data_IF_354219636341
#
_entry.id   IF_354219636341
#
_cell.length_a   1.000
_cell.length_b   1.000
_cell.length_c   1.000
_cell.angle_alpha   90.00
_cell.angle_beta   90.00
_cell.angle_gamma   90.00
#
_symmetry.space_group_name_H-M   'P 1'
#
loop_
_entity.id
_entity.type
_entity.pdbx_description
1 polymer ?
#
# COMPACT_ATOMS: atom_id res chain seq x y z
N UNK A 1 16.02 -9.09 -1.44
CA UNK A 1 16.54 -7.74 -0.86
C UNK A 1 15.85 -6.91 -0.25
N UNK A 2 16.28 -7.24 1.45
CA UNK A 2 15.55 -6.50 2.34
C UNK A 2 15.83 -5.03 2.23
N UNK A 3 14.96 -3.88 2.00
CA UNK A 3 15.39 -2.34 2.25
C UNK A 3 14.66 -2.60 3.65
N UNK A 4 15.81 -1.99 4.81
CA UNK A 4 15.45 -2.07 6.11
C UNK A 4 14.98 -0.41 6.44
N UNK A 5 13.82 0.07 6.19
CA UNK A 5 13.49 1.24 6.51
C UNK A 5 12.67 1.57 7.69
N UNK A 6 12.95 3.03 8.41
CA UNK A 6 12.16 2.60 9.79
C UNK A 6 11.03 3.76 8.82
N UNK A 7 9.72 3.77 9.90
CA UNK A 7 8.35 3.73 9.49
C UNK A 7 7.69 4.94 9.14
N UNK A 8 8.39 5.86 8.88
CA UNK A 8 8.63 7.42 8.62
C UNK A 8 9.55 7.15 7.32
N UNK A 9 9.97 6.74 7.27
CA UNK A 9 10.84 6.74 5.21
C UNK A 9 10.16 5.43 4.30
N UNK A 10 9.69 5.03 5.11
CA UNK A 10 8.67 4.00 4.58
C UNK A 10 7.56 5.03 3.65
N UNK A 11 7.09 5.92 4.61
CA UNK A 11 5.94 6.73 4.73
C UNK A 11 5.96 7.43 3.41
N UNK A 12 7.23 7.90 3.54
CA UNK A 12 8.07 9.08 2.99
C UNK A 12 7.94 9.01 1.11
N UNK A 13 8.19 7.98 1.40
CA UNK A 13 9.02 7.01 -0.31
C UNK A 13 7.45 6.42 -0.85
N UNK A 14 6.20 5.93 0.39
CA UNK A 14 5.06 5.38 -0.31
C UNK A 14 4.45 6.66 -1.26
N UNK A 15 4.51 7.94 -0.38
CA UNK A 15 3.92 9.14 -0.61
C UNK A 15 4.50 9.40 -1.84
N UNK A 16 5.61 9.13 -2.28
CA UNK A 16 6.17 10.12 -3.04
C UNK A 16 5.96 8.78 -4.52
N UNK A 17 5.75 7.45 -4.37
CA UNK A 17 5.50 6.53 -5.26
C UNK A 17 3.97 6.75 -5.42
N UNK A 18 3.42 7.03 -4.64
CA UNK A 18 1.90 7.09 -5.28
C UNK A 18 1.59 8.31 -5.76
N UNK A 19 2.14 9.39 -5.64
CA UNK A 19 2.48 10.44 -6.43
C UNK A 19 2.68 10.44 -8.09
N UNK A 20 4.43 9.35 -8.25
CA UNK A 20 4.73 9.13 -9.64
C UNK A 20 3.36 8.30 -10.06
N UNK A 21 2.84 7.76 -9.44
CA UNK A 21 1.92 6.29 -10.44
C UNK A 21 0.20 7.17 -10.50
N UNK A 22 -0.03 8.24 -9.81
CA UNK A 22 -1.12 9.27 -10.20
C UNK A 22 -0.75 10.26 -11.24
N UNK A 23 0.34 10.32 -11.28
CA UNK A 23 0.46 11.63 -12.76
C UNK A 23 1.07 10.96 -14.15
N UNK A 24 1.22 9.52 -13.70
CA UNK A 24 1.17 8.71 -14.74
C UNK A 24 0.34 9.01 -16.21
N UNK A 25 0.90 9.32 -17.59
CA UNK A 25 0.04 9.70 -18.62
C UNK A 25 -0.10 8.09 -19.13
N UNK A 26 0.23 7.01 -18.88
CA UNK A 26 0.09 5.86 -19.35
C UNK A 26 0.12 4.56 -18.32
N UNK A 27 -1.20 4.60 -17.91
CA UNK A 27 -1.41 3.88 -16.28
C UNK A 27 -1.39 2.05 -16.75
N UNK A 28 -1.47 1.82 -17.87
CA UNK A 28 -1.24 0.50 -17.93
C UNK A 28 0.45 0.03 -18.78
N UNK A 29 1.45 1.32 -18.58
CA UNK A 29 2.53 0.98 -19.42
C UNK A 29 3.43 0.00 -18.67
N UNK A 30 4.55 -1.10 -18.72
CA UNK A 30 5.03 -1.44 -17.69
C UNK A 30 5.77 -1.10 -16.84
N UNK A 31 5.94 0.10 -16.67
CA UNK A 31 6.74 1.10 -15.82
C UNK A 31 5.78 1.21 -14.56
N UNK A 32 4.65 1.88 -14.95
CA UNK A 32 3.75 1.23 -13.83
C UNK A 32 3.27 0.61 -13.08
N UNK A 33 3.04 -0.49 -14.12
CA UNK A 33 2.71 -1.93 -13.64
C UNK A 33 3.90 -2.31 -12.41
N UNK A 34 5.09 -2.05 -12.64
CA UNK A 34 6.39 -1.72 -12.05
C UNK A 34 6.33 -1.35 -11.07
N UNK A 35 5.69 0.10 -10.92
CA UNK A 35 5.68 0.30 -9.73
C UNK A 35 4.71 0.12 -8.33
N UNK A 36 3.65 -0.34 -9.09
CA UNK A 36 2.49 -0.94 -8.27
C UNK A 36 2.90 -2.55 -7.48
N UNK A 37 4.12 -3.02 -7.92
CA UNK A 37 4.48 -4.16 -7.90
C UNK A 37 5.64 -4.00 -6.72
N UNK A 38 6.20 -2.70 -6.59
CA UNK A 38 7.26 -1.85 -6.11
C UNK A 38 6.45 -1.56 -4.34
N UNK A 39 5.19 -0.65 -4.74
CA UNK A 39 4.34 -0.16 -3.53
C UNK A 39 3.81 -1.58 -2.91
N UNK A 40 3.64 -2.75 -3.14
CA UNK A 40 2.78 -3.92 -2.53
C UNK A 40 3.98 -4.66 -1.31
N UNK A 41 5.59 -4.19 -1.65
CA UNK A 41 6.76 -4.24 -0.88
C UNK A 41 6.73 -3.59 0.30
N UNK A 42 6.16 -2.42 0.13
CA UNK A 42 5.90 -1.34 1.64
C UNK A 42 4.94 -2.26 2.54
N UNK A 43 5.40 -2.34 4.28
CA UNK A 43 4.88 -2.42 5.22
C UNK A 43 3.72 -1.21 4.88
N UNK A 44 2.32 -1.15 4.37
CA UNK A 44 1.15 -0.25 4.75
C UNK A 44 1.13 -0.42 5.94
N UNK A 45 1.46 0.89 6.47
CA UNK A 45 0.98 0.96 7.83
C UNK A 45 -0.26 0.62 8.25
N UNK A 46 -0.30 -0.92 9.00
CA UNK A 46 -1.45 -1.67 9.60
C UNK A 46 -2.32 -1.28 8.38
N UNK A 47 -2.47 -3.03 7.99
CA UNK A 47 -4.08 -3.33 8.21
C UNK A 47 -4.62 -3.00 9.32
N UNK A 48 -5.33 -2.12 9.57
CA UNK A 48 -6.50 -2.20 10.10
C UNK A 48 -7.33 -2.97 10.49
N UNK A 49 -7.26 -4.04 11.28
CA UNK A 49 -7.77 -5.44 11.50
C UNK A 49 -9.37 -4.94 10.91
N UNK A 50 -9.26 -5.82 9.45
CA UNK A 50 -10.36 -5.86 9.29
C UNK A 50 -11.21 -6.40 10.49
N UNK A 51 -12.40 -5.87 10.80
CA UNK A 51 -13.09 -6.15 11.79
C UNK A 51 -13.81 -7.70 11.72
N UNK A 52 -13.30 -8.67 12.05
CA UNK A 52 -13.81 -9.87 11.53
C UNK A 52 -14.26 -10.10 13.56
N UNK A 53 -15.17 -9.69 14.11
CA UNK A 53 -15.66 -9.99 15.29
C UNK A 53 -17.18 -9.17 15.15
N UNK A 54 -18.39 -10.54 14.16
CA UNK A 54 -19.28 -10.13 14.54
C UNK A 54 -19.66 -11.48 15.30
N UNK A 55 -19.32 -11.66 16.62
CA UNK A 55 -19.42 -12.37 17.90
C UNK A 55 -20.84 -13.24 17.74
N UNK A 56 -21.53 -13.48 16.96
CA UNK A 56 -22.85 -14.56 17.67
C UNK A 56 -23.83 -13.84 18.36
N UNK A 57 -24.71 -13.07 17.86
CA UNK A 57 -25.29 -12.66 18.85
C UNK A 57 -26.65 -11.87 18.31
N UNK A 58 -27.57 -11.55 17.68
CA UNK A 58 -29.02 -11.43 17.71
C UNK A 58 -28.76 -10.00 16.62
N UNK A 59 -28.97 -10.01 15.24
CA UNK A 59 -29.09 -8.84 14.78
C UNK A 59 -30.53 -9.05 14.39
N UNK A 60 -31.97 -8.54 15.09
CA UNK A 60 -33.16 -8.79 14.98
C UNK A 60 -33.73 -7.02 15.11
#
# INVERSE_FOLDING_TARGET
MQIDLADQEAAVLLGVLNRVIEDDRYPLSPRIRMLHDIRTKFPTARAEPRGDDCPCGRCR
#
